data_IF_560127942858
#
_entry.id   IF_560127942858
#
_cell.length_a   1.000
_cell.length_b   1.000
_cell.length_c   1.000
_cell.angle_alpha   90.00
_cell.angle_beta   90.00
_cell.angle_gamma   90.00
#
_symmetry.space_group_name_H-M   'P 1'
#
loop_
_entity.id
_entity.type
_entity.pdbx_description
1 polymer ?
#
# COMPACT_ATOMS: atom_id res chain seq x y z
N UNK A 1 -17.42 23.67 0.54
CA UNK A 1 -17.41 23.92 1.83
C UNK A 1 -15.75 24.09 2.43
N UNK A 2 -15.74 24.69 3.32
CA UNK A 2 -14.60 25.26 3.73
C UNK A 2 -14.52 24.11 4.76
N UNK A 3 -15.36 24.08 5.78
CA UNK A 3 -15.08 22.75 7.28
C UNK A 3 -14.76 21.76 6.61
N UNK A 4 -15.72 21.32 5.00
CA UNK A 4 -15.11 19.90 4.77
C UNK A 4 -13.36 19.63 4.27
N UNK A 5 -13.13 21.03 3.50
CA UNK A 5 -11.75 20.72 2.93
C UNK A 5 -10.94 21.15 4.51
N UNK A 6 -11.00 21.71 5.47
CA UNK A 6 -10.14 21.46 6.43
C UNK A 6 -10.65 20.45 7.39
N UNK A 7 -11.60 19.46 7.51
CA UNK A 7 -11.64 17.81 7.57
C UNK A 7 -10.68 17.06 6.99
N UNK A 8 -10.91 16.85 5.40
CA UNK A 8 -10.40 16.56 4.67
C UNK A 8 -8.63 16.67 4.83
N UNK A 9 -8.07 17.37 5.07
CA UNK A 9 -7.01 17.86 5.22
C UNK A 9 -6.50 17.58 6.50
N UNK A 10 -7.09 17.50 7.48
CA UNK A 10 -6.92 17.01 8.86
C UNK A 10 -6.78 15.22 8.91
N UNK A 11 -7.83 14.79 8.17
CA UNK A 11 -7.77 13.23 8.11
C UNK A 11 -7.03 12.94 7.22
N UNK A 12 -6.42 13.50 5.96
CA UNK A 12 -5.00 13.31 5.57
C UNK A 12 -4.17 13.26 6.33
N UNK A 13 -3.72 13.89 6.89
CA UNK A 13 -2.47 14.61 7.86
C UNK A 13 -2.13 13.19 8.76
N UNK A 14 -3.54 12.55 9.58
CA UNK A 14 -3.28 11.92 10.83
C UNK A 14 -3.54 10.37 10.20
N UNK A 15 -4.37 10.41 8.89
CA UNK A 15 -4.12 8.81 8.44
C UNK A 15 -3.05 7.98 8.10
N UNK A 16 -3.24 6.81 9.23
CA UNK A 16 -2.45 5.81 8.96
C UNK A 16 -1.86 5.40 7.67
N UNK A 17 -2.74 5.05 6.65
CA UNK A 17 -2.38 4.89 5.28
C UNK A 17 -1.37 5.94 4.70
N UNK A 18 -2.11 6.95 4.83
CA UNK A 18 -1.46 8.17 4.41
C UNK A 18 0.04 8.28 4.74
N UNK A 19 0.59 8.24 5.95
CA UNK A 19 1.80 8.22 6.52
C UNK A 19 2.10 6.90 6.37
N UNK A 20 1.80 6.07 6.10
CA UNK A 20 2.36 4.60 5.34
C UNK A 20 2.90 4.56 3.92
N UNK A 21 2.18 4.95 3.54
CA UNK A 21 2.86 5.55 2.02
C UNK A 21 3.71 6.86 2.27
N UNK A 22 4.00 7.40 2.97
CA UNK A 22 4.97 8.52 2.58
C UNK A 22 5.85 8.29 3.69
N UNK A 23 6.15 7.25 4.02
CA UNK A 23 7.27 6.82 5.13
C UNK A 23 8.73 6.68 4.02
N UNK A 24 8.24 5.58 3.05
CA UNK A 24 9.44 4.77 2.25
C UNK A 24 9.57 5.94 1.02
N UNK A 25 10.84 5.96 0.94
CA UNK A 25 11.16 6.42 -0.87
C UNK A 25 10.45 6.05 -1.92
N UNK A 26 9.08 5.69 -1.87
CA UNK A 26 8.22 5.29 -2.68
C UNK A 26 7.47 6.36 -3.11
N UNK A 27 6.99 6.32 -4.53
CA UNK A 27 6.00 7.39 -5.43
C UNK A 27 4.91 7.60 -5.42
N UNK A 28 4.36 6.76 -4.54
CA UNK A 28 2.38 6.88 -3.96
C UNK A 28 2.42 7.88 -3.82
N UNK A 29 3.32 8.94 -2.87
CA UNK A 29 2.47 10.26 -2.30
C UNK A 29 2.26 11.14 -3.75
N UNK A 30 3.59 11.13 -4.91
CA UNK A 30 3.39 11.88 -5.62
C UNK A 30 1.99 11.41 -6.75
N UNK A 31 1.66 9.71 -6.88
CA UNK A 31 0.76 9.39 -7.51
C UNK A 31 -0.23 9.86 -7.01
N UNK A 32 -0.37 10.17 -5.41
CA UNK A 32 -1.84 10.45 -4.83
C UNK A 32 -2.30 12.01 -4.70
N UNK A 33 -1.14 12.85 -5.57
CA UNK A 33 -1.24 14.12 -5.44
C UNK A 33 -1.95 14.71 -6.75
N UNK A 34 -1.60 13.31 -7.96
CA UNK A 34 -1.43 13.65 -9.20
C UNK A 34 -3.32 13.12 -9.55
N UNK A 35 -3.99 12.04 -8.20
CA UNK A 35 -5.14 11.72 -8.38
C UNK A 35 -5.89 13.05 -8.13
N UNK A 36 -5.59 13.37 -6.90
CA UNK A 36 -6.08 15.26 -6.39
C UNK A 36 -6.21 15.89 -7.41
N UNK A 37 -5.01 15.86 -8.06
CA UNK A 37 -5.16 17.13 -9.09
C UNK A 37 -6.04 16.67 -10.49
N UNK A 38 -6.34 15.08 -10.62
CA UNK A 38 -7.08 15.32 -11.81
C UNK A 38 -8.63 14.81 -11.38
N UNK A 39 -9.06 14.67 -9.72
CA UNK A 39 -10.17 14.66 -9.20
C UNK A 39 -10.64 15.82 -9.37
N UNK A 40 -10.19 17.15 -9.01
CA UNK A 40 -10.47 18.83 -9.59
C UNK A 40 -10.73 18.67 -10.62
N UNK A 41 -9.85 18.07 -11.74
CA UNK A 41 -10.92 18.33 -13.23
C UNK A 41 -11.73 17.76 -13.17
N UNK A 42 -12.13 16.34 -13.12
CA UNK A 42 -13.46 15.44 -12.88
C UNK A 42 -14.71 16.19 -11.88
N UNK A 43 -14.19 16.96 -11.30
CA UNK A 43 -15.37 17.97 -10.57
C UNK A 43 -15.83 18.81 -11.38
N UNK A 44 -14.97 19.38 -12.25
CA UNK A 44 -15.37 20.25 -13.37
C UNK A 44 -16.23 19.40 -14.60
N UNK A 45 -15.67 18.64 -14.70
CA UNK A 45 -16.31 17.72 -16.08
C UNK A 45 -17.85 17.59 -15.49
N UNK A 46 -17.55 16.73 -14.50
CA UNK A 46 -19.01 16.52 -13.69
C UNK A 46 -20.28 17.19 -14.10
N UNK A 47 -19.94 18.37 -13.22
CA UNK A 47 -20.82 19.83 -13.04
C UNK A 47 -21.10 20.07 -14.64
N UNK A 48 -20.07 20.22 -15.56
CA UNK A 48 -20.19 20.45 -17.07
C UNK A 48 -21.18 19.37 -17.58
N UNK A 49 -21.39 18.41 -17.25
CA UNK A 49 -21.61 17.20 -17.72
C UNK A 49 -23.33 17.20 -17.31
N UNK A 50 -23.22 17.74 -15.74
CA UNK A 50 -25.02 17.91 -15.27
C UNK A 50 -25.54 19.00 -15.85
N UNK A 51 -25.11 19.97 -16.47
CA UNK A 51 -25.37 21.24 -16.44
C UNK A 51 -25.30 21.65 -17.97
N UNK A 52 -24.76 20.79 -18.48
CA UNK A 52 -24.70 20.61 -20.39
C UNK A 52 -24.29 21.93 -20.52
N UNK A 53 -23.09 22.18 -19.96
CA UNK A 53 -22.19 23.37 -20.02
C UNK A 53 -20.72 22.58 -21.10
N UNK A 54 -19.97 23.31 -21.79
CA UNK A 54 -19.33 23.30 -22.35
C UNK A 54 -17.60 23.06 -21.09
N UNK A 55 -16.94 21.80 -20.87
CA UNK A 55 -15.76 21.47 -20.04
C UNK A 55 -14.57 22.38 -20.79
N UNK A 56 -13.93 23.41 -19.93
CA UNK A 56 -13.21 24.21 -20.57
C UNK A 56 -11.67 23.79 -20.91
N UNK A 57 -11.48 24.06 -22.47
CA UNK A 57 -10.01 23.78 -22.93
C UNK A 57 -8.95 23.39 -22.07
N UNK A 58 -8.54 24.89 -21.81
CA UNK A 58 -7.30 24.84 -20.72
C UNK A 58 -7.19 24.00 -19.56
N UNK A 59 -8.75 23.17 -18.88
CA UNK A 59 -9.21 22.30 -17.92
C UNK A 59 -9.03 20.76 -18.19
N UNK A 60 -9.05 20.70 -20.00
CA UNK A 60 -8.86 19.53 -20.66
C UNK A 60 -7.23 19.09 -20.51
N UNK A 61 -6.21 20.72 -21.13
CA UNK A 61 -4.98 20.41 -21.38
C UNK A 61 -4.61 20.12 -20.19
N UNK A 62 -4.78 20.69 -18.78
CA UNK A 62 -4.26 20.40 -17.54
C UNK A 62 -4.81 19.06 -17.45
N UNK A 63 -5.61 18.32 -17.79
CA UNK A 63 -6.35 16.87 -17.15
C UNK A 63 -5.74 15.69 -17.36
N UNK A 64 -4.66 16.28 -19.34
CA UNK A 64 -4.11 15.48 -20.33
C UNK A 64 -2.86 15.39 -19.26
N UNK A 65 -2.29 16.76 -19.37
CA UNK A 65 -0.71 16.17 -18.25
C UNK A 65 -0.64 15.80 -17.08
N UNK A 66 -1.79 16.50 -16.45
CA UNK A 66 -1.89 15.51 -14.85
C UNK A 66 -1.71 14.23 -15.54
N UNK A 67 -2.92 13.30 -16.18
CA UNK A 67 -3.38 12.30 -16.35
C UNK A 67 -1.72 11.54 -16.99
N UNK A 68 -1.18 12.15 -17.75
CA UNK A 68 -0.62 11.29 -18.27
C UNK A 68 1.38 11.27 -17.42
N UNK A 69 1.20 11.97 -16.52
CA UNK A 69 2.30 12.12 -15.92
C UNK A 69 1.79 11.34 -14.13
N UNK A 70 0.61 10.93 -14.28
CA UNK A 70 0.13 9.90 -13.21
C UNK A 70 0.20 8.46 -13.76
N UNK A 71 -0.11 8.32 -14.99
CA UNK A 71 0.65 7.23 -15.69
C UNK A 71 1.52 6.94 -15.47
N UNK A 72 2.78 8.21 -15.91
CA UNK A 72 3.93 7.47 -15.78
C UNK A 72 4.61 7.80 -14.48
N UNK A 73 4.20 7.76 -13.84
CA UNK A 73 4.60 8.17 -12.18
C UNK A 73 3.94 6.54 -11.56
N UNK A 74 2.78 5.89 -12.33
CA UNK A 74 2.32 4.82 -11.87
C UNK A 74 1.63 4.29 -12.51
N UNK A 75 1.45 3.04 -12.98
CA UNK A 75 0.86 2.20 -14.16
C UNK A 75 -0.98 2.15 -13.50
N UNK A 76 -1.08 1.62 -12.42
CA UNK A 76 -2.34 1.54 -11.62
C UNK A 76 -2.87 3.26 -11.67
N UNK A 77 -2.39 4.25 -12.03
CA UNK A 77 -3.36 4.99 -12.04
C UNK A 77 -4.44 5.12 -13.36
N UNK A 78 -3.84 4.25 -13.92
CA UNK A 78 -5.23 3.99 -14.98
C UNK A 78 -6.39 3.58 -14.80
N UNK A 79 -6.28 2.46 -13.64
CA UNK A 79 -8.23 2.46 -12.94
C UNK A 79 -8.63 4.14 -12.08
N UNK A 80 -7.70 4.87 -11.68
CA UNK A 80 -8.40 5.83 -11.07
C UNK A 80 -8.59 6.70 -12.45
N UNK A 81 -8.13 6.69 -13.56
CA UNK A 81 -8.80 7.14 -14.60
C UNK A 81 -10.38 6.08 -15.24
N UNK A 82 -9.74 4.99 -15.29
CA UNK A 82 -11.34 4.25 -15.57
C UNK A 82 -12.14 4.32 -14.53
N UNK A 83 -12.42 4.46 -13.38
CA UNK A 83 -13.53 4.91 -12.73
C UNK A 83 -14.02 6.29 -12.30
N UNK A 84 -12.81 7.62 -12.81
CA UNK A 84 -13.31 8.86 -13.27
C UNK A 84 -14.40 8.71 -14.79
N UNK A 85 -14.01 7.83 -15.96
CA UNK A 85 -14.93 7.74 -16.63
C UNK A 85 -16.29 7.12 -16.66
N UNK A 86 -16.18 6.09 -15.69
CA UNK A 86 -17.18 5.40 -15.17
C UNK A 86 -18.26 5.95 -14.52
N UNK A 87 -17.71 7.04 -13.74
CA UNK A 87 -18.41 8.54 -12.94
C UNK A 87 -19.10 9.01 -13.65
N UNK A 88 -18.25 9.53 -15.11
CA UNK A 88 -18.86 10.71 -15.93
C UNK A 88 -20.03 9.64 -17.02
N UNK A 89 -19.39 9.00 -17.27
CA UNK A 89 -20.51 8.17 -18.17
C UNK A 89 -21.85 7.65 -17.52
N UNK A 90 -21.79 7.22 -16.13
CA UNK A 90 -23.05 7.21 -15.23
C UNK A 90 -23.83 8.40 -14.60
N UNK A 91 -23.18 9.36 -14.69
CA UNK A 91 -23.91 10.60 -14.71
C UNK A 91 -23.83 11.30 -16.16
N UNK A 92 -23.55 10.91 -17.31
CA UNK A 92 -24.05 11.45 -18.50
C UNK A 92 -25.49 10.27 -18.72
N UNK A 93 -25.83 9.15 -18.52
CA UNK A 93 -26.38 8.38 -18.81
C UNK A 93 -27.75 8.66 -18.23
N UNK A 94 -27.29 9.09 -16.91
CA UNK A 94 -28.79 9.00 -15.70
C UNK A 94 -29.40 11.05 -16.12
N UNK A 95 -29.01 11.37 -17.26
CA UNK A 95 -29.33 12.84 -17.97
C UNK A 95 -30.52 11.80 -18.99
N UNK A 96 -30.21 10.85 -19.63
CA UNK A 96 -31.15 11.03 -20.79
C UNK A 96 -30.52 11.39 -22.12
N UNK A 97 -29.61 11.98 -22.27
CA UNK A 97 -28.72 12.43 -23.03
C UNK A 97 -27.25 12.96 -22.60
N UNK A 98 -26.33 12.69 -23.70
CA UNK A 98 -24.57 13.45 -23.40
C UNK A 98 -24.96 14.46 -24.34
N UNK A 99 -24.88 15.55 -23.44
CA UNK A 99 -24.97 16.88 -24.29
C UNK A 99 -23.60 17.30 -24.39
N UNK A 100 -23.70 17.27 -25.94
CA UNK A 100 -22.64 16.87 -27.20
C UNK A 100 -21.49 18.84 -26.63
N UNK A 101 -21.63 19.73 -25.59
CA UNK A 101 -20.89 21.07 -25.57
C UNK A 101 -19.98 20.15 -24.58
N UNK A 102 -20.34 19.64 -23.65
CA UNK A 102 -19.66 19.02 -22.02
C UNK A 102 -18.50 18.06 -22.72
N UNK A 103 -19.27 17.42 -23.78
CA UNK A 103 -18.29 15.74 -24.21
C UNK A 103 -17.48 16.22 -24.94
N UNK A 104 -17.59 17.41 -25.71
CA UNK A 104 -16.37 17.60 -27.14
C UNK A 104 -14.77 18.12 -26.12
N UNK A 105 -14.48 18.64 -24.75
CA UNK A 105 -13.53 18.45 -24.34
C UNK A 105 -13.32 17.56 -23.56
N UNK A 106 -13.71 16.69 -22.85
CA UNK A 106 -13.72 15.85 -22.26
C UNK A 106 -13.20 14.80 -22.91
N UNK A 107 -13.51 14.46 -24.52
CA UNK A 107 -13.27 13.89 -25.38
C UNK A 107 -11.81 14.18 -25.70
N UNK A 108 -11.58 15.24 -26.01
CA UNK A 108 -10.12 15.54 -25.97
C UNK A 108 -9.20 15.26 -25.26
N UNK A 109 -9.69 15.27 -23.66
CA UNK A 109 -9.00 14.73 -22.61
C UNK A 109 -8.39 13.29 -22.76
N UNK A 110 -10.02 12.86 -22.89
CA UNK A 110 -9.48 10.75 -23.14
C UNK A 110 -8.49 10.77 -24.09
N UNK A 111 -8.62 11.34 -25.27
CA UNK A 111 -7.95 11.03 -26.43
C UNK A 111 -6.49 11.28 -26.20
N UNK A 112 -6.13 12.73 -25.51
CA UNK A 112 -4.81 13.27 -25.29
C UNK A 112 -4.19 12.16 -24.14
N UNK A 113 -5.03 11.85 -22.88
CA UNK A 113 -4.43 10.52 -21.98
C UNK A 113 -4.57 9.39 -22.95
N UNK A 114 -5.16 8.75 -23.14
CA UNK A 114 -4.92 7.86 -24.11
C UNK A 114 -3.31 7.73 -24.48
N UNK A 115 -3.32 9.05 -25.80
CA UNK A 115 -1.85 9.30 -26.37
C UNK A 115 -0.72 9.21 -25.88
N UNK A 116 -0.77 9.89 -24.30
CA UNK A 116 0.49 10.00 -23.73
C UNK A 116 0.31 8.86 -22.59
N UNK A 117 -0.58 8.02 -22.63
CA UNK A 117 -0.25 6.58 -21.60
C UNK A 117 -0.07 5.55 -22.84
N UNK A 118 -0.06 6.15 -23.94
CA UNK A 118 0.64 4.92 -25.11
C UNK A 118 1.90 4.83 -25.51
N UNK A 119 2.54 5.91 -25.08
CA UNK A 119 4.11 6.03 -25.01
C UNK A 119 4.94 5.11 -23.99
N UNK A 120 4.44 4.87 -22.72
CA UNK A 120 4.66 4.19 -21.71
C UNK A 120 4.42 2.52 -22.15
N UNK A 121 3.54 1.98 -23.23
CA UNK A 121 3.27 0.67 -23.51
C UNK A 121 4.14 0.00 -23.57
N UNK A 122 5.35 0.31 -24.63
CA UNK A 122 6.47 -0.29 -24.49
C UNK A 122 7.28 -0.60 -23.15
N UNK A 123 7.55 0.13 -22.59
CA UNK A 123 8.04 0.17 -20.85
C UNK A 123 7.23 -0.65 -20.38
N UNK A 124 5.60 -1.11 -19.97
CA UNK A 124 5.43 -1.52 -19.15
C UNK A 124 5.43 -3.11 -19.73
N UNK A 125 5.40 -3.38 -21.10
CA UNK A 125 5.43 -5.06 -21.27
C UNK A 125 7.03 -5.07 -20.92
N UNK A 126 7.91 -4.20 -20.48
CA UNK A 126 9.15 -5.00 -20.18
C UNK A 126 9.06 -5.37 -18.64
N UNK A 127 8.40 -4.58 -18.30
CA UNK A 127 7.97 -4.51 -16.82
C UNK A 127 6.87 -5.75 -16.41
N UNK A 128 5.89 -6.28 -17.13
CA UNK A 128 5.07 -6.98 -16.81
C UNK A 128 6.05 -8.81 -17.04
N UNK A 129 7.35 -8.97 -17.63
CA UNK A 129 7.99 -10.08 -17.90
C UNK A 129 9.19 -10.01 -16.74
N UNK A 130 8.88 -9.06 -15.88
CA UNK A 130 9.70 -8.88 -14.39
C UNK A 130 9.25 -9.26 -13.06
N UNK A 131 9.85 -10.87 -12.77
CA UNK A 131 8.82 -11.50 -11.45
C UNK A 131 8.61 -10.60 -10.06
N UNK A 132 9.01 -8.83 -10.09
CA UNK A 132 8.87 -8.50 -9.02
C UNK A 132 7.26 -8.49 -8.69
N UNK A 133 6.44 -8.93 -9.40
CA UNK A 133 4.86 -8.46 -9.46
C UNK A 133 4.02 -10.26 -9.62
N UNK A 134 4.87 -11.01 -9.60
CA UNK A 134 4.20 -12.58 -10.13
C UNK A 134 3.42 -12.54 -8.89
N UNK A 135 3.98 -12.34 -7.89
CA UNK A 135 2.95 -12.37 -6.51
C UNK A 135 1.98 -12.29 -6.05
N UNK A 136 1.22 -11.34 -7.58
CA UNK A 136 0.32 -10.98 -7.12
C UNK A 136 -0.86 -12.09 -8.00
N UNK A 137 -0.28 -12.81 -8.38
CA UNK A 137 -0.67 -14.09 -9.47
C UNK A 137 -0.92 -15.70 -8.64
N UNK A 138 0.20 -15.24 -7.47
CA UNK A 138 0.60 -16.48 -7.05
C UNK A 138 -0.75 -16.77 -5.91
N UNK A 139 -1.71 -18.21 -6.46
CA UNK A 139 -2.66 -18.75 -5.30
C UNK A 139 -3.78 -18.38 -6.30
N UNK A 140 -5.03 -18.87 -5.82
CA UNK A 140 -6.04 -18.63 -5.86
C UNK A 140 -6.54 -17.45 -4.82
N UNK A 141 -7.08 -16.51 -5.55
CA UNK A 141 -7.52 -15.02 -4.83
C UNK A 141 -8.20 -16.00 -3.32
N UNK A 142 -9.07 -16.59 -3.32
CA UNK A 142 -9.98 -16.93 -2.73
C UNK A 142 -11.46 -16.61 -3.43
N UNK A 143 -12.75 -16.23 -2.32
CA UNK A 143 -14.30 -16.17 -2.79
C UNK A 143 -14.55 -15.21 -2.17
N UNK A 144 -14.11 -15.10 -0.82
CA UNK A 144 -14.77 -14.03 0.14
C UNK A 144 -13.33 -13.40 0.70
N UNK A 145 -12.19 -13.76 0.93
CA UNK A 145 -11.02 -13.08 1.08
C UNK A 145 -10.68 -11.68 0.72
N UNK A 146 -10.99 -11.60 -0.86
CA UNK A 146 -10.21 -10.49 -1.44
C UNK A 146 -11.70 -9.48 -0.69
N UNK A 147 -12.46 -9.64 -0.51
CA UNK A 147 -13.57 -8.79 0.32
C UNK A 147 -13.01 -8.06 1.28
N UNK A 148 -12.96 -8.95 1.93
CA UNK A 148 -12.24 -9.00 3.72
C UNK A 148 -11.09 -8.40 3.38
N UNK A 149 -10.15 -8.26 2.59
CA UNK A 149 -8.73 -7.51 2.79
C UNK A 149 -9.62 -6.01 2.09
N UNK A 150 -10.19 -6.26 1.01
CA UNK A 150 -11.04 -4.55 0.60
C UNK A 150 -11.13 -3.97 1.68
N UNK A 151 -12.39 -4.40 2.40
CA UNK A 151 -12.71 -3.63 4.06
C UNK A 151 -11.78 -3.56 4.52
N UNK A 152 -10.73 -4.31 5.20
CA UNK A 152 -9.49 -4.33 5.67
C UNK A 152 -8.99 -3.23 5.81
N UNK A 153 -8.14 -3.24 4.16
CA UNK A 153 -7.36 -1.84 3.80
C UNK A 153 -8.53 -0.51 3.93
N UNK A 154 -9.41 -0.45 2.87
CA UNK A 154 -10.14 0.82 3.21
C UNK A 154 -10.16 1.28 5.35
N UNK A 155 -10.57 0.38 5.75
CA UNK A 155 -10.72 0.49 7.31
C UNK A 155 -9.19 1.20 7.91
N UNK A 156 -7.92 0.55 7.46
CA UNK A 156 -6.56 1.23 7.79
C UNK A 156 -6.81 2.61 7.17
N UNK A 157 -7.21 3.03 6.22
CA UNK A 157 -7.31 4.23 5.93
C UNK A 157 -7.37 5.55 7.72
N UNK A 158 -8.41 4.44 8.26
CA UNK A 158 -8.95 5.57 9.03
C UNK A 158 -8.45 5.26 10.89
N UNK A 159 -8.20 3.74 10.68
CA UNK A 159 -7.83 3.64 12.26
C UNK A 159 -7.21 1.95 11.68
N UNK A 160 -5.98 1.98 12.78
CA UNK A 160 -4.75 0.59 12.46
C UNK A 160 -3.94 0.66 14.14
N UNK A 161 -4.72 -0.23 15.11
CA UNK A 161 -4.54 -0.18 16.09
C UNK A 161 -2.83 -1.30 16.03
N UNK A 162 -2.22 -1.19 16.96
CA UNK A 162 -1.14 -2.27 17.13
C UNK A 162 -1.30 -3.48 16.72
N UNK A 163 -0.89 -4.41 15.18
CA UNK A 163 -1.30 -5.72 15.16
C UNK A 163 -0.43 -6.61 15.24
N UNK A 164 0.82 -6.04 15.29
CA UNK A 164 2.14 -6.91 15.14
C UNK A 164 2.37 -8.02 16.35
N UNK A 165 2.81 -9.13 15.88
CA UNK A 165 2.52 -10.36 16.99
C UNK A 165 3.69 -10.97 17.05
N UNK A 166 4.82 -10.47 15.91
CA UNK A 166 6.05 -10.68 16.46
C UNK A 166 6.92 -9.68 17.38
N UNK A 167 6.10 -8.48 17.66
CA UNK A 167 6.23 -7.81 18.57
C UNK A 167 5.83 -7.68 20.22
N UNK A 168 3.91 -8.03 19.48
CA UNK A 168 3.02 -8.13 21.21
C UNK A 168 2.71 -9.56 21.17
N UNK A 169 2.41 -9.33 22.32
CA UNK A 169 1.44 -10.52 22.93
C UNK A 169 0.51 -10.86 22.13
N UNK A 170 -0.17 -12.17 21.62
CA UNK A 170 -1.10 -12.30 21.14
C UNK A 170 -2.75 -12.02 21.71
N UNK A 171 -2.49 -12.02 22.91
CA UNK A 171 -3.66 -11.67 23.92
C UNK A 171 -4.26 -10.41 23.70
N UNK A 172 -3.01 -9.36 23.58
CA UNK A 172 -2.73 -7.61 23.42
C UNK A 172 -3.22 -7.55 21.81
N UNK A 173 -3.17 -8.21 20.74
CA UNK A 173 -3.38 -8.41 19.66
C UNK A 173 -4.76 -8.32 19.39
N UNK A 174 -5.54 -9.11 20.35
CA UNK A 174 -6.68 -9.64 19.91
C UNK A 174 -7.81 -8.47 20.91
N UNK A 175 -7.59 -8.29 21.68
CA UNK A 175 -8.33 -7.09 22.90
C UNK A 175 -8.44 -5.86 21.30
N UNK A 176 -6.94 -5.24 20.82
CA UNK A 176 -6.98 -4.46 19.81
C UNK A 176 -7.73 -4.39 18.50
N UNK A 177 -7.97 -5.67 18.32
CA UNK A 177 -8.77 -6.09 17.11
C UNK A 177 -9.64 -5.79 17.51
N UNK A 178 -10.37 -6.39 18.56
CA UNK A 178 -11.94 -5.96 19.23
C UNK A 178 -11.81 -4.88 19.21
N UNK A 179 -11.10 -3.88 19.75
CA UNK A 179 -11.61 -2.13 20.09
C UNK A 179 -11.63 -1.54 18.51
N UNK A 180 -11.12 -2.32 17.61
CA UNK A 180 -10.90 -2.00 16.17
C UNK A 180 -12.04 -2.22 15.39
N UNK A 181 -12.54 -3.38 15.35
CA UNK A 181 -13.99 -3.57 15.08
C UNK A 181 -14.98 -3.06 15.83
N UNK A 182 -14.83 -2.73 16.88
CA UNK A 182 -15.84 -1.72 17.86
C UNK A 182 -16.11 -0.41 17.15
N UNK A 183 -14.61 0.25 17.16
CA UNK A 183 -14.61 1.34 16.36
C UNK A 183 -15.29 1.89 15.19
N UNK A 184 -15.63 0.61 14.22
CA UNK A 184 -15.83 0.08 12.64
C UNK A 184 -17.12 0.21 12.99
N UNK A 185 -17.50 -0.89 13.72
CA UNK A 185 -18.72 -0.74 13.84
C UNK A 185 -19.83 0.28 14.35
N UNK A 186 -19.06 1.36 14.86
CA UNK A 186 -20.02 2.66 15.19
C UNK A 186 -19.90 3.54 14.20
N UNK A 187 -18.32 3.44 13.59
CA UNK A 187 -18.17 4.46 12.67
C UNK A 187 -19.48 3.85 11.11
N UNK A 188 -18.93 2.85 11.13
CA UNK A 188 -19.98 2.55 9.92
C UNK A 188 -21.94 2.87 10.20
N UNK A 189 -22.36 2.87 11.75
CA UNK A 189 -23.53 3.75 11.87
C UNK A 189 -23.23 4.85 11.26
N UNK A 190 -22.69 5.77 11.93
CA UNK A 190 -22.13 7.46 11.86
C UNK A 190 -22.05 7.68 10.70
N UNK A 191 -21.70 6.89 9.58
CA UNK A 191 -21.45 6.86 8.04
C UNK A 191 -22.44 7.10 7.28
N UNK A 192 -23.08 5.63 7.47
CA UNK A 192 -24.46 5.52 7.14
C UNK A 192 -25.97 6.72 7.30
N UNK A 193 -25.63 7.08 8.45
CA UNK A 193 -26.53 8.00 9.17
C UNK A 193 -25.89 9.05 8.65
N UNK A 194 -24.97 9.59 8.53
CA UNK A 194 -24.25 10.64 7.79
C UNK A 194 -24.73 10.71 6.12
N UNK A 195 -24.66 10.19 5.82
CA UNK A 195 -24.95 10.15 4.18
C UNK A 195 -26.31 10.41 3.89
N UNK A 196 -27.21 9.74 4.38
CA UNK A 196 -28.30 10.04 4.40
C UNK A 196 -28.93 11.07 4.68
N UNK A 197 -27.97 11.79 5.82
CA UNK A 197 -28.13 13.23 6.07
C UNK A 197 -27.75 14.03 5.15
N UNK A 198 -26.38 13.81 4.40
CA UNK A 198 -25.83 14.62 3.35
C UNK A 198 -26.10 14.81 2.14
N UNK A 199 -26.88 13.76 1.39
CA UNK A 199 -27.68 13.20 0.25
C UNK A 199 -29.15 14.32 0.27
N UNK A 200 -29.82 15.12 0.97
CA UNK A 200 -30.34 16.12 0.94
C UNK A 200 -30.05 17.56 0.67
N UNK A 201 -28.98 18.19 0.94
CA UNK A 201 -28.52 19.41 0.26
C UNK A 201 -28.10 18.99 -1.13
N UNK A 202 -28.32 19.59 -2.45
CA UNK A 202 -28.30 19.50 -3.32
C UNK A 202 -26.55 19.43 -3.87
N UNK A 203 -25.53 20.28 -3.15
CA UNK A 203 -24.35 20.39 -3.56
C UNK A 203 -23.48 19.39 -2.88
N UNK A 204 -24.12 18.78 -1.97
CA UNK A 204 -23.43 17.69 -1.05
C UNK A 204 -24.29 16.13 -1.95
N UNK A 205 -24.82 16.21 -1.69
CA UNK A 205 -25.45 15.05 -3.30
C UNK A 205 -24.71 15.00 -4.25
N UNK A 206 -23.98 15.91 -4.97
CA UNK A 206 -23.23 16.00 -6.20
C UNK A 206 -21.94 15.67 -5.43
N UNK A 207 -21.27 15.74 -4.78
CA UNK A 207 -20.56 15.38 -4.30
C UNK A 207 -20.57 14.03 -3.71
N UNK A 208 -20.96 13.73 -3.06
CA UNK A 208 -21.43 11.94 -2.81
C UNK A 208 -21.46 11.54 -3.64
N UNK A 209 -21.98 11.94 -5.17
CA UNK A 209 -22.10 10.69 -5.88
C UNK A 209 -21.25 10.59 -6.86
N UNK A 210 -20.11 11.73 -6.88
CA UNK A 210 -18.83 11.82 -7.82
C UNK A 210 -18.01 10.52 -6.97
N UNK A 211 -17.69 11.58 -5.76
CA UNK A 211 -16.68 10.64 -4.95
C UNK A 211 -17.41 9.19 -4.64
N UNK A 212 -18.22 9.29 -3.89
CA UNK A 212 -18.78 7.81 -4.01
C UNK A 212 -19.04 6.66 -5.57
N UNK A 213 -19.43 7.29 -6.31
CA UNK A 213 -19.45 6.57 -7.55
C UNK A 213 -17.77 6.36 -7.93
N UNK A 214 -16.55 6.84 -7.84
CA UNK A 214 -15.29 6.52 -7.70
C UNK A 214 -14.81 6.06 -6.62
N UNK A 215 -15.35 5.69 -5.68
CA UNK A 215 -14.52 4.76 -4.68
C UNK A 215 -15.42 2.94 -4.90
N UNK A 216 -16.76 3.40 -5.41
CA UNK A 216 -17.49 2.17 -5.68
C UNK A 216 -16.75 1.83 -7.10
N UNK A 217 -16.50 2.60 -7.93
CA UNK A 217 -16.01 2.14 -9.09
C UNK A 217 -14.59 1.32 -9.38
N UNK A 218 -13.79 1.89 -8.23
CA UNK A 218 -12.22 1.71 -7.98
C UNK A 218 -12.30 0.11 -7.66
N UNK A 219 -13.59 -0.41 -6.50
CA UNK A 219 -13.37 -1.18 -6.00
C UNK A 219 -13.96 -2.07 -6.83
N UNK A 220 -15.03 -2.18 -7.12
CA UNK A 220 -15.48 -2.53 -8.71
C UNK A 220 -14.40 -3.02 -9.48
N UNK A 221 -13.67 -2.29 -10.20
CA UNK A 221 -12.46 -2.49 -11.70
C UNK A 221 -11.45 -3.76 -10.48
N UNK A 222 -11.13 -3.22 -8.63
CA UNK A 222 -9.98 -4.27 -8.49
C UNK A 222 -10.25 -5.31 -8.25
N UNK A 223 -12.04 -5.60 -8.01
CA UNK A 223 -12.47 -6.92 -7.93
C UNK A 223 -12.51 -7.88 -9.18
N UNK A 224 -13.06 -6.90 -10.09
CA UNK A 224 -13.46 -7.58 -11.74
C UNK A 224 -11.72 -8.29 -11.97
N UNK A 225 -10.72 -7.17 -11.58
CA UNK A 225 -9.49 -7.52 -11.79
C UNK A 225 -9.39 -8.85 -11.28
N UNK A 226 -9.27 -8.77 -10.03
CA UNK A 226 -9.00 -9.98 -8.94
C UNK A 226 -9.59 -11.23 -9.42
N UNK A 227 -10.81 -10.90 -9.72
CA UNK A 227 -11.63 -12.23 -10.01
C UNK A 227 -11.52 -12.78 -11.23
N UNK A 228 -11.86 -11.39 -12.45
CA UNK A 228 -11.69 -12.24 -13.73
C UNK A 228 -10.79 -12.40 -14.41
N UNK A 229 -9.09 -11.87 -13.88
CA UNK A 229 -7.80 -11.93 -14.32
C UNK A 229 -7.06 -12.92 -13.54
N UNK A 230 -7.57 -13.58 -12.27
CA UNK A 230 -6.69 -13.70 -11.63
C UNK A 230 -5.63 -12.78 -10.18
N UNK A 231 -5.80 -11.69 -10.95
CA UNK A 231 -4.87 -10.74 -10.29
C UNK A 231 -5.19 -9.98 -9.14
N UNK A 232 -4.60 -10.72 -7.78
CA UNK A 232 -5.08 -10.24 -6.39
C UNK A 232 -4.77 -9.04 -6.06
N UNK A 233 -5.33 -8.07 -6.43
CA UNK A 233 -5.05 -6.73 -5.94
C UNK A 233 -5.56 -6.44 -4.49
N UNK A 234 -5.84 -7.07 -4.28
CA UNK A 234 -6.44 -7.12 -2.37
C UNK A 234 -5.38 -7.45 -1.14
N UNK A 235 -4.42 -8.13 -2.01
CA UNK A 235 -3.13 -8.55 -1.28
C UNK A 235 -2.29 -7.64 -0.50
N UNK A 236 -2.05 -6.31 -1.19
CA UNK A 236 -1.31 -5.62 -0.76
C UNK A 236 -2.15 -3.97 -0.51
N UNK A 237 -2.14 -3.57 1.06
CA UNK A 237 -3.09 -2.15 1.64
C UNK A 237 -2.28 -1.21 0.25
N UNK A 238 -1.06 -0.92 -0.03
CA UNK A 238 -0.77 -0.34 -0.86
C UNK A 238 -1.77 0.28 -1.78
N UNK A 239 -1.95 -0.66 -3.14
CA UNK A 239 -3.15 -0.82 -3.52
C UNK A 239 -4.67 -0.22 -3.69
N UNK A 240 -4.81 0.55 -2.48
CA UNK A 240 -5.77 1.22 -2.08
C UNK A 240 -5.57 2.71 -2.63
N UNK A 241 -4.48 2.78 -2.80
CA UNK A 241 -3.98 4.20 -3.19
C UNK A 241 -4.98 5.26 -4.07
N UNK A 242 -5.62 4.44 -4.74
CA UNK A 242 -6.50 4.94 -6.19
C UNK A 242 -7.44 5.44 -5.89
N UNK A 243 -8.33 5.29 -4.62
CA UNK A 243 -9.62 5.11 -3.96
C UNK A 243 -9.70 6.48 -3.05
N UNK A 244 -7.74 6.21 -2.46
CA UNK A 244 -7.86 6.89 -0.85
C UNK A 244 -8.02 8.40 -1.05
N UNK A 245 -7.72 9.03 -2.09
CA UNK A 245 -8.28 10.74 -1.94
C UNK A 245 -9.85 10.98 -1.61
N UNK A 246 -10.70 10.40 -2.54
CA UNK A 246 -11.86 10.02 -3.05
C UNK A 246 -12.61 9.81 -1.41
N UNK A 247 -12.15 8.66 -1.13
CA UNK A 247 -12.76 7.60 0.38
C UNK A 247 -12.35 9.14 1.48
N UNK A 248 -11.51 9.72 1.68
CA UNK A 248 -11.04 10.49 2.57
C UNK A 248 -12.42 11.89 2.42
N UNK A 249 -12.36 12.22 1.21
CA UNK A 249 -13.36 13.55 1.01
C UNK A 249 -14.79 13.17 1.68
N UNK A 250 -15.69 11.54 1.25
CA UNK A 250 -16.77 11.22 1.74
C UNK A 250 -16.46 11.05 2.92
N UNK A 251 -15.70 10.37 4.00
CA UNK A 251 -15.58 10.72 5.13
C UNK A 251 -15.90 11.98 5.95
N UNK A 252 -15.08 13.10 5.69
CA UNK A 252 -15.05 14.59 5.59
C UNK A 252 -16.51 14.70 5.64
N UNK A 253 -17.29 15.00 3.89
CA UNK A 253 -18.12 15.03 3.86
C UNK A 253 -19.88 15.19 5.17
N UNK A 254 -19.34 13.71 5.16
CA UNK A 254 -20.38 12.86 6.47
C UNK A 254 -19.29 13.82 7.88
N UNK A 255 -18.29 14.10 8.55
CA UNK A 255 -18.16 14.40 9.55
C UNK A 255 -18.66 16.12 9.59
N UNK A 256 -18.53 16.11 8.63
CA UNK A 256 -18.93 17.65 8.23
C UNK A 256 -20.55 18.25 8.10
N UNK A 257 -21.11 17.73 7.71
CA UNK A 257 -22.21 17.41 8.18
C UNK A 257 -22.98 17.48 9.14
N UNK A 258 -22.50 16.36 10.01
CA UNK A 258 -22.73 16.70 11.18
C UNK A 258 -22.49 17.54 12.12
N UNK A 259 -21.31 18.59 12.23
CA UNK A 259 -21.74 19.74 12.38
C UNK A 259 -21.98 20.93 12.65
N UNK A 260 -22.86 20.69 11.16
CA UNK A 260 -23.85 22.04 10.55
C UNK A 260 -25.26 21.60 10.92
N UNK A 261 -25.13 20.69 11.55
CA UNK A 261 -26.61 20.64 12.43
C UNK A 261 -26.78 20.37 13.85
N UNK A 262 -25.84 21.53 14.46
CA UNK A 262 -25.62 21.83 15.79
C UNK A 262 -26.43 23.14 15.71
N UNK A 263 -28.01 22.58 16.70
CA UNK A 263 -28.62 23.87 17.13
C UNK A 263 -28.67 24.27 18.37
N UNK A 264 -27.79 23.32 19.45
CA UNK A 264 -27.42 23.39 20.89
C UNK A 264 -25.94 22.98 21.43
N UNK A 265 -25.87 23.78 23.03
CA UNK A 265 -24.31 23.85 22.87
C UNK A 265 -24.10 22.29 22.78
N UNK A 266 -24.76 21.60 23.78
CA UNK A 266 -24.65 20.00 24.04
C UNK A 266 -24.55 19.22 22.88
N UNK A 267 -25.34 19.44 21.46
CA UNK A 267 -25.10 18.51 20.29
C UNK A 267 -23.95 19.30 19.66
N UNK A 268 -23.56 20.25 20.04
CA UNK A 268 -22.32 20.68 19.40
C UNK A 268 -20.79 20.07 19.97
N UNK A 269 -20.77 19.79 21.63
CA UNK A 269 -20.23 18.98 21.98
C UNK A 269 -20.17 17.83 21.25
N UNK A 270 -21.31 17.15 21.84
CA UNK A 270 -21.25 15.77 21.14
C UNK A 270 -21.21 15.35 19.32
N UNK A 271 -21.10 16.34 18.57
CA UNK A 271 -20.40 16.37 17.53
C UNK A 271 -19.25 16.49 17.17
N UNK A 272 -18.58 17.81 17.95
CA UNK A 272 -17.11 17.65 18.25
C UNK A 272 -16.04 16.31 18.91
N UNK A 273 -16.96 16.03 19.80
CA UNK A 273 -16.56 14.42 20.28
C UNK A 273 -16.35 13.52 19.17
N UNK A 274 -17.25 13.85 18.33
CA UNK A 274 -16.90 12.31 16.76
C UNK A 274 -16.07 12.45 16.06
N UNK A 275 -15.90 13.76 15.86
CA UNK A 275 -14.51 14.60 15.06
C UNK A 275 -13.23 13.80 15.80
N UNK A 276 -13.00 14.32 17.01
CA UNK A 276 -11.97 13.84 17.84
C UNK A 276 -12.00 12.62 17.98
N UNK A 277 -13.00 11.96 18.17
CA UNK A 277 -12.86 10.06 18.01
C UNK A 277 -12.39 9.86 16.91
N UNK A 278 -12.39 10.16 15.97
CA UNK A 278 -11.76 9.75 14.47
C UNK A 278 -10.31 10.32 14.25
N UNK A 279 -10.21 11.37 14.84
CA UNK A 279 -8.98 12.17 14.54
C UNK A 279 -8.19 11.29 15.58
N UNK A 280 -8.27 11.39 16.91
CA UNK A 280 -7.74 10.34 17.53
C UNK A 280 -7.44 8.96 17.10
N UNK A 281 -8.70 8.01 16.36
CA UNK A 281 -7.89 6.71 15.90
C UNK A 281 -7.07 6.72 14.84
N UNK A 282 -6.94 8.17 13.85
CA UNK A 282 -6.27 8.74 12.94
C UNK A 282 -5.12 8.86 13.86
N UNK A 283 -4.58 9.31 14.60
CA UNK A 283 -3.46 9.67 15.29
C UNK A 283 -2.45 8.33 16.09
N UNK A 284 -3.25 7.55 16.26
CA UNK A 284 -2.93 6.78 16.96
C UNK A 284 -2.93 5.68 16.22
N UNK A 285 -3.53 5.35 14.90
CA UNK A 285 -3.26 4.46 14.02
C UNK A 285 -2.09 4.77 13.25
N UNK A 286 -1.44 6.24 12.97
CA UNK A 286 -0.39 7.01 12.44
C UNK A 286 1.28 6.77 13.52
N UNK A 287 1.09 6.71 14.66
CA UNK A 287 1.64 6.68 15.84
C UNK A 287 1.63 5.10 15.27
N UNK A 288 1.26 4.35 15.34
CA UNK A 288 1.29 2.69 14.79
C UNK A 288 1.60 2.22 14.17
N UNK A 289 1.48 2.65 12.84
CA UNK A 289 2.63 2.62 11.74
C UNK A 289 4.10 3.40 11.95
N UNK A 290 4.15 4.35 12.55
CA UNK A 290 5.64 5.11 12.55
C UNK A 290 6.11 3.99 14.06
N UNK A 291 5.57 3.42 14.59
CA UNK A 291 6.48 2.58 15.84
C UNK A 291 6.57 1.10 14.59
N UNK A 292 6.50 0.87 13.62
CA UNK A 292 6.09 -0.50 12.82
C UNK A 292 5.40 -1.16 13.80
N UNK A 293 4.23 -1.41 14.37
CA UNK A 293 3.39 -1.91 15.25
C UNK A 293 2.11 -2.48 14.08
N UNK A 294 2.40 -1.39 12.96
CA UNK A 294 1.19 -2.21 11.96
C UNK A 294 1.23 -2.75 10.39
N UNK A 295 0.55 -2.32 9.65
CA UNK A 295 0.89 -2.82 8.25
C UNK A 295 1.50 -4.79 7.40
N UNK A 296 2.02 -5.24 8.82
CA UNK A 296 2.41 -6.00 8.86
C UNK A 296 3.76 -5.77 8.17
N UNK A 297 4.78 -5.02 7.99
CA UNK A 297 6.36 -4.97 7.08
C UNK A 297 6.39 -6.49 7.10
N UNK A 298 6.49 -6.65 6.02
CA UNK A 298 6.99 -8.69 6.04
C UNK A 298 8.65 -8.42 6.17
N UNK A 299 9.41 -7.41 5.57
CA UNK A 299 10.64 -7.72 5.73
C UNK A 299 11.08 -7.00 7.36
N UNK A 300 11.24 -7.19 8.44
CA UNK A 300 11.62 -6.84 9.62
C UNK A 300 13.41 -6.82 10.05
N UNK A 301 14.19 -5.99 8.69
CA UNK A 301 15.62 -6.30 8.91
C UNK A 301 15.87 -5.80 10.23
N UNK A 302 15.50 -4.65 10.91
CA UNK A 302 15.68 -4.32 12.23
C UNK A 302 15.29 -5.84 13.15
N UNK A 303 14.56 -6.60 13.35
CA UNK A 303 14.56 -7.58 14.03
C UNK A 303 15.44 -8.77 13.74
N UNK A 304 15.37 -9.01 12.61
CA UNK A 304 16.39 -9.60 11.66
C UNK A 304 17.88 -9.19 12.44
N UNK A 305 18.36 -7.96 12.09
CA UNK A 305 19.92 -7.49 12.23
C UNK A 305 19.86 -8.19 14.26
N UNK A 306 19.07 -7.65 14.69
CA UNK A 306 19.39 -8.00 16.35
C UNK A 306 19.23 -9.22 16.50
N UNK A 307 18.11 -10.10 16.05
CA UNK A 307 18.42 -11.81 16.44
C UNK A 307 19.94 -12.26 15.75
N UNK A 308 20.82 -11.92 14.37
CA UNK A 308 21.92 -12.15 14.68
C UNK A 308 23.12 -11.95 14.93
N UNK A 309 22.91 -10.17 15.86
CA UNK A 309 23.86 -9.54 16.58
C UNK A 309 23.85 -10.25 17.78
N UNK A 310 22.75 -10.64 18.34
CA UNK A 310 22.09 -11.35 19.51
C UNK A 310 22.92 -12.80 19.73
N UNK A 311 22.55 -13.52 18.48
CA UNK A 311 22.61 -15.02 18.61
C UNK A 311 24.21 -15.37 18.00
N UNK A 312 24.99 -14.75 17.08
CA UNK A 312 26.43 -14.59 16.54
C UNK A 312 27.34 -13.71 17.50
N UNK A 313 28.49 -14.59 17.77
CA UNK A 313 29.55 -14.12 18.51
C UNK A 313 31.06 -14.07 17.47
N UNK A 314 31.03 -14.52 16.30
CA UNK A 314 32.00 -14.72 15.48
C UNK A 314 31.49 -14.18 14.24
N UNK A 315 32.67 -13.52 13.23
CA UNK A 315 32.30 -13.20 11.85
C UNK A 315 31.22 -13.92 11.33
N UNK A 316 30.07 -13.15 10.52
CA UNK A 316 28.80 -13.32 9.86
C UNK A 316 29.01 -13.08 8.23
N UNK A 317 29.06 -14.49 7.54
CA UNK A 317 28.28 -14.34 6.51
C UNK A 317 26.90 -14.73 6.05
N UNK A 318 25.92 -13.52 5.79
CA UNK A 318 24.43 -13.48 5.04
C UNK A 318 24.47 -13.92 3.65
N UNK A 319 23.66 -14.77 3.30
CA UNK A 319 23.43 -15.52 2.26
C UNK A 319 22.16 -15.31 2.06
N UNK A 320 21.84 -15.15 0.53
CA UNK A 320 20.39 -15.26 0.00
C UNK A 320 20.69 -15.88 -1.24
N UNK A 321 19.44 -16.17 -1.66
CA UNK A 321 19.40 -16.39 -3.28
C UNK A 321 18.60 -15.24 -4.33
N UNK A 322 19.66 -14.50 -5.05
CA UNK A 322 19.24 -13.57 -5.63
C UNK A 322 18.80 -13.86 -7.08
N UNK A 323 17.39 -13.73 -7.52
CA UNK A 323 16.73 -13.51 -8.04
C UNK A 323 16.52 -12.10 -9.36
N UNK A 324 16.21 -11.49 -8.39
CA UNK A 324 15.91 -9.83 -9.03
C UNK A 324 16.49 -8.90 -7.88
N UNK A 325 16.33 -7.94 -8.38
CA UNK A 325 16.70 -6.73 -7.97
C UNK A 325 15.53 -6.60 -6.52
N UNK A 326 14.54 -6.87 -6.17
CA UNK A 326 14.02 -6.77 -5.02
C UNK A 326 14.92 -7.67 -3.47
N UNK A 327 15.44 -8.81 -4.23
CA UNK A 327 16.67 -9.44 -3.61
C UNK A 327 17.47 -8.13 -2.72
N UNK A 328 18.27 -7.78 -3.65
CA UNK A 328 19.20 -6.68 -3.51
C UNK A 328 18.74 -6.12 -2.52
N UNK A 329 17.59 -5.01 -2.45
CA UNK A 329 17.01 -4.32 -1.21
C UNK A 329 16.49 -4.56 -0.25
N UNK A 330 16.62 -5.82 0.25
CA UNK A 330 16.21 -6.80 1.08
C UNK A 330 17.37 -6.43 1.62
N UNK A 331 18.88 -7.51 0.97
CA UNK A 331 20.01 -7.37 1.69
C UNK A 331 20.52 -6.23 2.01
N UNK A 332 20.40 -4.73 1.17
CA UNK A 332 20.78 -3.56 2.03
C UNK A 332 19.73 -3.18 2.80
N UNK A 333 18.60 -3.18 2.97
CA UNK A 333 18.21 -2.73 4.12
C UNK A 333 18.53 -3.64 5.39
N UNK A 334 19.17 -5.05 5.52
CA UNK A 334 19.47 -5.51 6.49
C UNK A 334 21.12 -5.18 6.76
N UNK A 335 21.75 -4.97 5.38
CA UNK A 335 23.27 -3.91 5.99
C UNK A 335 22.83 -2.71 6.57
N UNK A 336 21.97 -2.41 6.33
CA UNK A 336 21.57 -0.62 6.74
C UNK A 336 21.74 -0.59 8.27
N UNK A 337 20.77 -1.91 8.64
CA UNK A 337 20.33 -1.77 10.04
C UNK A 337 21.90 -2.29 10.85
N UNK A 338 22.76 -3.22 10.24
CA UNK A 338 23.82 -2.99 11.08
C UNK A 338 24.59 -1.86 10.78
N UNK A 339 24.64 -1.32 10.17
CA UNK A 339 25.96 0.20 9.92
C UNK A 339 24.91 0.65 10.86
N UNK A 340 23.49 1.27 11.29
CA UNK A 340 22.89 1.79 12.11
C UNK A 340 23.19 1.11 13.62
N UNK A 341 23.41 0.36 13.81
CA UNK A 341 23.83 -0.72 14.89
C UNK A 341 25.21 -0.60 15.05
N UNK A 342 25.91 0.13 14.43
CA UNK A 342 27.41 -0.18 14.41
C UNK A 342 27.95 1.08 15.71
N UNK A 343 29.44 -0.06 16.46
CA UNK A 343 29.31 -1.28 16.68
C UNK A 343 28.71 -1.94 17.78
N UNK A 344 27.96 -3.45 17.25
CA UNK A 344 27.75 -4.51 18.14
C UNK A 344 28.62 -5.21 18.87
N UNK A 345 28.95 -4.84 20.50
CA UNK A 345 29.57 -5.63 21.17
C UNK A 345 30.02 -7.19 20.76
N UNK A 346 30.95 -7.34 20.28
CA UNK A 346 31.72 -8.48 19.63
C UNK A 346 32.05 -8.76 18.62
N UNK A 347 31.55 -7.91 17.18
CA UNK A 347 32.33 -8.30 15.73
C UNK A 347 33.50 -7.29 15.45
N UNK A 348 34.50 -7.84 15.00
CA UNK A 348 36.20 -7.01 14.72
C UNK A 348 35.04 -6.59 13.52
N UNK A 349 34.76 -7.81 12.68
CA UNK A 349 34.17 -7.03 11.24
C UNK A 349 32.67 -6.64 10.71
N UNK A 350 32.15 -6.06 10.12
CA UNK A 350 31.25 -6.04 9.74
C UNK A 350 30.17 -7.38 8.69
N UNK A 351 29.24 -7.68 8.51
CA UNK A 351 28.50 -8.82 8.21
C UNK A 351 28.99 -8.91 6.61
N UNK A 352 29.52 -10.10 6.43
CA UNK A 352 29.52 -9.86 5.04
C UNK A 352 28.36 -10.51 3.99
N UNK A 353 27.82 -10.28 2.88
CA UNK A 353 27.01 -10.39 2.13
C UNK A 353 27.42 -11.38 0.73
N UNK A 354 26.52 -12.82 0.43
CA UNK A 354 26.35 -13.41 -0.70
C UNK A 354 25.49 -13.43 -0.98
N UNK A 355 25.24 -12.67 -2.38
CA UNK A 355 23.92 -12.98 -3.31
C UNK A 355 24.35 -14.03 -4.33
N UNK A 356 23.71 -15.31 -3.86
CA UNK A 356 23.91 -16.41 -4.84
C UNK A 356 22.96 -16.52 -6.44
N UNK A 357 23.39 -16.18 -7.44
CA UNK A 357 22.17 -16.18 -8.28
C UNK A 357 21.65 -17.38 -8.96
N UNK A 358 20.64 -17.30 -8.95
CA UNK A 358 19.63 -18.08 -9.48
C UNK A 358 18.88 -18.13 -10.85
N UNK A 359 19.44 -18.38 -11.93
CA UNK A 359 18.82 -17.92 -13.30
C UNK A 359 17.39 -18.47 -12.80
N UNK A 360 16.48 -17.46 -13.55
CA UNK A 360 14.92 -17.82 -13.99
C UNK A 360 14.34 -18.73 -14.33
N UNK A 361 13.70 -19.17 -14.19
CA UNK A 361 12.59 -20.72 -14.79
C UNK A 361 13.70 -21.98 -14.88
N UNK A 362 14.83 -22.06 -14.51
CA UNK A 362 15.61 -22.98 -14.47
C UNK A 362 15.31 -23.83 -12.91
N UNK A 363 15.08 -25.03 -13.03
CA UNK A 363 14.73 -25.60 -12.05
C UNK A 363 16.12 -25.96 -11.39
N UNK A 364 17.18 -26.47 -11.92
CA UNK A 364 18.43 -25.89 -10.97
C UNK A 364 18.78 -25.08 -10.10
N UNK A 365 19.07 -25.52 -9.07
CA UNK A 365 19.46 -25.08 -8.04
C UNK A 365 20.58 -24.53 -7.69
N UNK A 366 21.61 -25.73 -8.76
CA UNK A 366 22.43 -26.06 -8.66
C UNK A 366 23.87 -24.42 -8.98
N UNK A 367 23.36 -24.00 -9.57
CA UNK A 367 24.40 -22.35 -9.59
C UNK A 367 24.85 -22.02 -7.98
N UNK A 368 23.00 -21.87 -7.68
CA UNK A 368 23.34 -20.73 -6.15
C UNK A 368 23.78 -21.98 -4.80
N UNK A 369 23.52 -22.86 -4.88
CA UNK A 369 24.41 -24.34 -4.18
C UNK A 369 26.07 -23.86 -4.50
N UNK A 370 26.30 -24.44 -5.45
CA UNK A 370 27.78 -24.24 -5.79
C UNK A 370 28.41 -23.02 -5.17
N UNK A 371 27.87 -21.71 -5.33
CA UNK A 371 28.38 -20.56 -5.19
C UNK A 371 28.00 -20.17 -3.64
N UNK A 372 27.53 -20.90 -3.06
CA UNK A 372 27.29 -20.62 -1.52
C UNK A 372 28.42 -21.99 -0.93
N UNK A 373 28.76 -23.03 -1.50
CA UNK A 373 29.73 -23.61 -1.19
C UNK A 373 31.35 -23.30 -1.55
N UNK A 374 31.16 -22.64 -3.13
CA UNK A 374 32.77 -21.90 -2.57
C UNK A 374 32.99 -20.83 -1.97
N UNK A 375 32.10 -19.98 -1.81
CA UNK A 375 32.06 -18.92 -0.87
C UNK A 375 32.50 -19.24 0.80
N UNK A 376 31.98 -20.26 0.81
CA UNK A 376 31.79 -20.82 2.24
C UNK A 376 33.98 -21.27 2.59
N UNK A 377 34.15 -21.77 1.61
CA UNK A 377 35.18 -22.82 1.85
C UNK A 377 36.67 -21.60 1.35
N UNK A 378 36.19 -20.41 1.05
CA UNK A 378 37.13 -19.23 1.06
C UNK A 378 37.31 -18.93 2.29
N UNK A 379 36.58 -18.74 3.04
CA UNK A 379 36.01 -18.00 4.48
C UNK A 379 36.82 -18.48 5.63
N UNK A 380 37.81 -17.36 6.28
CA UNK A 380 38.04 -17.70 7.47
C UNK A 380 37.76 -17.74 8.70
N UNK A 381 37.98 -19.13 9.62
CA UNK A 381 36.91 -19.76 9.95
C UNK A 381 37.63 -19.14 11.73
N UNK A 382 36.77 -18.74 12.75
CA UNK A 382 34.95 -19.45 13.10
C UNK A 382 34.43 -18.13 11.83
N UNK A 383 33.37 -19.05 11.07
CA UNK A 383 32.59 -18.11 10.84
C UNK A 383 31.21 -18.46 10.69
N UNK A 384 29.86 -18.12 11.24
CA UNK A 384 28.73 -17.98 10.98
C UNK A 384 28.05 -17.71 10.18
N UNK A 385 27.04 -18.60 9.60
CA UNK A 385 26.68 -18.68 8.08
C UNK A 385 25.13 -18.26 8.51
N UNK A 386 24.87 -17.69 7.86
CA UNK A 386 22.91 -17.03 8.21
C UNK A 386 22.14 -16.97 6.66
N UNK A 387 21.80 -18.51 6.27
CA UNK A 387 21.43 -18.35 4.78
C UNK A 387 19.81 -17.39 4.95
N UNK A 388 19.62 -16.49 4.54
CA UNK A 388 18.20 -15.84 4.35
C UNK A 388 17.50 -15.59 3.00
N UNK A 389 16.12 -16.30 3.14
CA UNK A 389 15.78 -16.50 1.74
C UNK A 389 15.75 -17.75 0.97
N UNK A 390 16.55 -18.62 1.10
CA UNK A 390 17.62 -19.26 0.38
C UNK A 390 17.03 -20.34 -0.43
N UNK A 391 16.55 -20.68 -1.42
CA UNK A 391 16.06 -21.56 -2.48
C UNK A 391 16.82 -21.98 -3.43
N UNK A 392 18.08 -22.89 -2.51
CA UNK A 392 18.84 -24.47 -2.59
C UNK A 392 18.95 -24.77 -2.23
N UNK A 393 19.16 -26.31 -2.06
CA UNK A 393 19.84 -27.22 -1.57
C UNK A 393 20.81 -26.83 -0.73
N UNK A 394 21.23 -26.68 0.97
CA UNK A 394 22.38 -26.00 1.47
C UNK A 394 23.07 -27.00 1.79
N UNK A 395 24.26 -27.68 1.42
CA UNK A 395 24.99 -28.56 2.19
C UNK A 395 26.37 -28.04 2.27
N UNK A 396 26.34 -27.91 3.75
CA UNK A 396 27.34 -27.20 4.37
C UNK A 396 28.24 -27.71 5.34
N UNK A 397 27.72 -29.46 5.60
CA UNK A 397 28.09 -30.35 6.68
C UNK A 397 29.30 -30.95 6.09
N UNK A 398 29.53 -31.17 4.68
CA UNK A 398 31.15 -31.83 4.08
C UNK A 398 32.07 -30.45 4.27
N UNK A 399 31.48 -28.95 4.45
CA UNK A 399 32.88 -28.11 5.27
C UNK A 399 32.90 -28.08 6.94
N UNK A 400 32.28 -29.19 7.30
CA UNK A 400 32.62 -28.92 8.74
C UNK A 400 31.79 -27.69 9.40
N UNK A 401 30.49 -27.26 8.79
CA UNK A 401 29.78 -26.32 9.69
C UNK A 401 28.29 -26.94 9.80
N UNK A 402 28.13 -27.26 11.43
CA UNK A 402 27.05 -27.40 11.76
C UNK A 402 25.41 -27.04 11.83
N UNK A 403 24.57 -26.92 11.44
CA UNK A 403 23.36 -26.35 11.36
C UNK A 403 23.01 -26.53 13.25
N UNK A 404 22.81 -24.81 13.29
CA UNK A 404 21.98 -24.73 14.69
C UNK A 404 20.13 -25.54 14.77
N UNK A 405 19.78 -26.51 15.03
CA UNK A 405 18.70 -26.41 15.09
C UNK A 405 17.76 -26.44 15.96
N UNK A 406 17.94 -25.71 16.96
CA UNK A 406 17.19 -25.14 18.19
C UNK A 406 17.13 -23.37 17.72
N UNK A 407 17.17 -22.95 16.95
CA UNK A 407 16.95 -21.53 16.36
C UNK A 407 15.50 -21.80 15.58
N UNK A 408 14.80 -20.54 15.79
CA UNK A 408 13.20 -20.51 15.04
C UNK A 408 13.59 -20.02 13.61
N UNK A 409 13.10 -20.83 12.58
CA UNK A 409 13.51 -20.81 11.56
C UNK A 409 12.64 -20.11 10.19
N UNK A 410 12.09 -18.95 11.23
CA UNK A 410 10.83 -17.74 10.41
C UNK A 410 10.81 -16.27 11.55
N UNK A 411 10.74 -15.38 11.16
CA UNK A 411 10.41 -14.23 11.20
C UNK A 411 9.69 -12.81 10.32
N UNK A 412 8.60 -13.19 10.19
CA UNK A 412 7.80 -12.73 9.60
C UNK A 412 7.92 -13.09 7.92
N UNK A 413 8.50 -12.50 7.12
CA UNK A 413 8.69 -13.42 5.98
C UNK A 413 10.28 -13.67 5.72
N UNK A 414 10.78 -13.79 6.51
CA UNK A 414 12.38 -14.19 6.59
C UNK A 414 11.66 -15.59 6.91
N UNK A 415 12.73 -16.40 6.22
CA UNK A 415 13.00 -17.53 6.28
C UNK A 415 14.69 -18.08 6.37
N UNK A 416 14.91 -18.25 7.82
CA UNK A 416 16.34 -18.39 7.63
C UNK A 416 16.78 -19.69 8.91
N UNK A 417 18.27 -19.98 8.43
CA UNK A 417 19.02 -21.06 8.66
C UNK A 417 20.02 -20.42 9.61
N UNK A 418 20.89 -20.99 10.55
CA UNK A 418 22.15 -20.83 11.15
C UNK A 418 23.17 -22.20 10.74
N UNK A 419 24.42 -21.82 10.23
CA UNK A 419 25.31 -22.83 10.70
C UNK A 419 26.50 -22.29 11.41
N UNK A 420 27.13 -22.99 12.37
CA UNK A 420 28.39 -22.68 12.54
C UNK A 420 29.32 -23.54 12.02
N UNK A 421 30.34 -23.12 11.53
CA UNK A 421 31.56 -22.82 10.73
C UNK A 421 32.91 -23.34 11.87
N UNK A 422 32.88 -24.27 12.54
CA UNK A 422 34.00 -24.25 13.94
C UNK A 422 35.54 -24.37 13.14
N UNK A 423 36.47 -24.05 13.89
CA UNK A 423 37.89 -24.43 13.82
C UNK A 423 38.59 -26.20 13.05
#
# INVERSE_FOLDING_TARGET
DRAVAHLAAFLVAVSPFAIYLAREARHYTLAILLIIASMCCLVKAARAVLNGESFPIGLALVWIGTNTLGIATHYFFALTLCSQLLVLVGLGISRSHLPQPAWKNIFLAILGTSAGGLVWVRVWQDIRQSNLTGWVYDGSPGIVEPLGRSIAWLSSTLVLLPSNTFVLPLPVVVILGVATACFLGWFARLFHRGLKIQTIPPNTRFSIQVFGGMVVACAVLMLALTYGFGSDLTLAPRFSFIYFPAWIILVATVLGGWLRKSSSPIEFLRQNTRIAIVGLAGILGGLTVIANLGYLQTHRSDLMADIITQTSKVPVLIVTTHKHHGDTGRMMGLAWEFERQNPSPGWTQPPQFLLAHKTEGSPDATPAAIALQQGVAQLPRPVDIWAIDFHAPIELDTLGCDRDEALKQKLGDYRYKLYHCRE
#
